data_IF_907529789062
#
_entry.id   IF_907529789062
#
_cell.length_a   1.000
_cell.length_b   1.000
_cell.length_c   1.000
_cell.angle_alpha   90.00
_cell.angle_beta   90.00
_cell.angle_gamma   90.00
#
_symmetry.space_group_name_H-M   'P 1'
#
loop_
_entity.id
_entity.type
_entity.pdbx_description
1 polymer ?
#
# COMPACT_ATOMS: atom_id res chain seq x y z
N UNK A 1 29.76 -17.30 -2.09
CA UNK A 1 28.59 -17.45 -1.06
C UNK A 1 29.08 -15.99 -0.12
N UNK A 2 30.17 -15.50 -0.01
CA UNK A 2 30.79 -14.22 0.87
C UNK A 2 30.27 -13.25 0.10
N UNK A 3 29.68 -13.15 -0.85
CA UNK A 3 28.76 -11.81 -0.90
C UNK A 3 27.38 -11.23 -0.51
N UNK A 4 26.90 -12.96 0.25
CA UNK A 4 25.72 -12.43 0.76
C UNK A 4 26.16 -11.54 1.94
N UNK A 5 27.25 -12.16 3.00
CA UNK A 5 27.98 -11.50 3.72
C UNK A 5 27.96 -9.77 3.88
N UNK A 6 28.07 -9.79 2.35
CA UNK A 6 28.69 -7.66 2.04
C UNK A 6 27.74 -7.44 2.57
N UNK A 7 26.01 -7.60 2.36
CA UNK A 7 24.63 -6.87 1.98
C UNK A 7 24.25 -6.72 3.79
N UNK A 8 24.19 -5.45 3.33
CA UNK A 8 23.91 -4.98 4.85
C UNK A 8 22.84 -5.33 5.46
N UNK A 9 22.92 -5.88 7.14
CA UNK A 9 21.88 -6.75 7.36
C UNK A 9 20.19 -5.26 7.84
N UNK A 10 20.07 -4.06 7.39
CA UNK A 10 19.29 -3.49 7.19
C UNK A 10 18.01 -3.36 5.85
N UNK A 11 19.14 -4.25 4.76
CA UNK A 11 18.24 -4.33 3.14
C UNK A 11 17.77 -5.83 3.54
N UNK A 12 18.27 -6.95 4.11
CA UNK A 12 17.52 -8.34 4.62
C UNK A 12 16.40 -7.78 5.36
N UNK A 13 16.20 -6.63 6.47
CA UNK A 13 15.24 -6.71 7.10
C UNK A 13 14.29 -6.16 6.31
N UNK A 14 14.71 -4.90 5.05
CA UNK A 14 13.81 -4.20 4.14
C UNK A 14 13.05 -5.32 3.12
N UNK A 15 13.71 -6.63 2.59
CA UNK A 15 13.16 -7.40 2.17
C UNK A 15 12.13 -8.27 2.75
N UNK A 16 12.23 -8.62 4.33
CA UNK A 16 11.84 -9.31 4.61
C UNK A 16 9.99 -8.61 5.20
N UNK A 17 10.54 -7.68 5.68
CA UNK A 17 9.07 -6.38 6.00
C UNK A 17 8.71 -5.47 4.63
N UNK A 18 9.29 -5.89 3.83
CA UNK A 18 8.62 -5.50 2.23
C UNK A 18 7.86 -6.73 1.23
N UNK A 19 8.11 -8.36 1.96
CA UNK A 19 7.55 -9.35 1.47
C UNK A 19 6.35 -9.49 2.47
N UNK A 20 6.37 -8.82 3.94
CA UNK A 20 5.46 -9.06 4.62
C UNK A 20 4.22 -8.28 4.52
N UNK A 21 4.61 -6.91 4.10
CA UNK A 21 3.76 -6.16 3.86
C UNK A 21 3.27 -6.41 2.35
N UNK A 22 3.85 -6.90 1.18
CA UNK A 22 3.08 -7.48 0.37
C UNK A 22 1.99 -8.28 0.33
N UNK A 23 2.50 -9.30 1.33
CA UNK A 23 1.51 -10.47 1.57
C UNK A 23 0.05 -9.85 2.48
N UNK A 24 0.43 -9.06 3.49
CA UNK A 24 -0.91 -8.18 4.34
C UNK A 24 -1.51 -7.49 3.30
N UNK A 25 -1.16 -7.00 2.21
CA UNK A 25 -1.79 -6.09 1.19
C UNK A 25 -2.40 -7.38 0.16
N UNK A 26 -2.08 -8.31 -0.28
CA UNK A 26 -2.58 -9.45 -0.85
C UNK A 26 -3.62 -10.27 0.05
N UNK A 27 -3.79 -10.31 1.30
CA UNK A 27 -4.30 -10.85 1.98
C UNK A 27 -5.83 -9.74 2.17
N UNK A 28 -5.50 -8.94 2.43
CA UNK A 28 -7.24 -7.83 2.41
C UNK A 28 -7.02 -7.23 1.35
N UNK A 29 -6.93 -7.45 0.39
CA UNK A 29 -7.57 -6.64 -1.10
C UNK A 29 -7.89 -7.32 -2.01
N UNK A 30 -7.47 -8.98 -1.88
CA UNK A 30 -8.13 -9.53 -2.69
C UNK A 30 -9.69 -9.47 -2.65
N UNK A 31 -10.26 -9.68 -2.08
CA UNK A 31 -11.50 -9.48 -1.42
C UNK A 31 -12.11 -7.80 -2.33
N UNK A 32 -11.50 -7.34 -2.66
CA UNK A 32 -11.67 -6.09 -3.48
C UNK A 32 -11.91 -6.27 -4.78
N UNK A 33 -10.51 -6.65 -5.62
CA UNK A 33 -10.68 -7.36 -6.80
C UNK A 33 -11.66 -8.70 -7.13
N UNK A 34 -11.92 -9.65 -6.49
CA UNK A 34 -12.31 -10.57 -6.49
C UNK A 34 -13.90 -11.07 -6.21
N UNK A 35 -14.24 -10.32 -5.18
CA UNK A 35 -15.33 -10.60 -4.87
C UNK A 35 -16.82 -10.83 -5.66
N UNK A 36 -16.69 -9.96 -6.23
CA UNK A 36 -18.08 -9.89 -6.76
C UNK A 36 -17.97 -11.03 -8.24
N UNK A 37 -16.38 -11.69 -8.47
CA UNK A 37 -16.41 -13.01 -9.71
C UNK A 37 -16.75 -13.63 -8.75
N UNK A 38 -16.58 -13.88 -7.30
CA UNK A 38 -16.71 -15.13 -6.46
C UNK A 38 -18.36 -14.61 -6.11
N UNK A 39 -18.93 -13.72 -5.46
CA UNK A 39 -20.02 -13.54 -5.15
C UNK A 39 -21.21 -13.40 -6.01
N UNK A 40 -20.93 -13.94 -7.34
CA UNK A 40 -21.76 -14.25 -8.74
C UNK A 40 -21.53 -15.63 -8.66
N UNK A 41 -20.58 -16.16 -8.63
CA UNK A 41 -20.68 -17.36 -8.90
C UNK A 41 -19.60 -17.77 -9.93
N UNK A 42 -19.26 -16.81 -10.63
CA UNK A 42 -18.06 -16.87 -11.92
C UNK A 42 -17.03 -17.76 -11.49
N UNK A 43 -16.28 -17.73 -10.61
CA UNK A 43 -15.36 -18.55 -10.05
C UNK A 43 -15.02 -18.86 -8.82
N UNK A 44 -14.52 -19.89 -8.27
CA UNK A 44 -14.56 -20.34 -7.14
C UNK A 44 -13.36 -19.49 -6.66
N UNK A 45 -13.47 -19.34 -5.10
CA UNK A 45 -12.19 -18.77 -4.17
C UNK A 45 -10.96 -19.15 -4.49
N UNK A 46 -10.55 -20.62 -4.79
CA UNK A 46 -9.47 -20.91 -5.45
C UNK A 46 -8.95 -20.68 -6.83
N UNK A 47 -10.16 -20.64 -7.78
CA UNK A 47 -9.89 -19.81 -8.79
C UNK A 47 -9.24 -18.15 -8.66
N UNK A 48 -10.51 -17.56 -8.14
CA UNK A 48 -9.73 -16.36 -8.21
C UNK A 48 -8.77 -15.79 -7.74
N UNK A 49 -8.22 -16.48 -6.31
CA UNK A 49 -6.94 -16.66 -5.79
C UNK A 49 -5.37 -16.76 -6.93
N UNK A 50 -5.97 -17.70 -8.30
CA UNK A 50 -5.07 -17.81 -9.10
C UNK A 50 -4.89 -16.39 -10.10
N UNK A 51 -5.95 -15.85 -10.57
CA UNK A 51 -6.50 -14.80 -11.22
C UNK A 51 -5.67 -13.34 -11.07
N UNK A 52 -6.23 -13.37 -9.40
CA UNK A 52 -5.58 -12.56 -8.98
C UNK A 52 -4.10 -12.37 -8.50
N UNK A 53 -3.58 -13.54 -8.25
CA UNK A 53 -2.21 -13.71 -7.98
C UNK A 53 -1.79 -13.27 -9.34
N UNK A 54 -1.59 -13.61 -10.64
CA UNK A 54 -1.03 -13.59 -11.82
C UNK A 54 -1.05 -11.46 -12.16
N UNK A 55 -2.68 -11.21 -12.51
CA UNK A 55 -3.25 -9.98 -12.31
C UNK A 55 -2.58 -8.69 -11.84
N UNK A 56 -2.33 -9.16 -10.67
CA UNK A 56 -1.97 -8.62 -9.63
C UNK A 56 -0.61 -8.03 -9.29
N UNK A 57 0.54 -9.31 -9.33
CA UNK A 57 1.83 -9.19 -9.70
C UNK A 57 2.39 -8.49 -11.56
N UNK A 58 0.72 -8.99 -12.27
CA UNK A 58 1.40 -8.06 -13.49
C UNK A 58 1.20 -6.52 -13.42
N UNK A 59 0.51 -6.22 -12.72
CA UNK A 59 -0.58 -5.07 -12.65
C UNK A 59 0.80 -4.38 -11.62
N UNK A 60 1.55 -4.60 -10.52
CA UNK A 60 2.66 -4.34 -9.63
C UNK A 60 3.82 -4.11 -10.63
N UNK A 61 3.97 -4.94 -11.60
CA UNK A 61 5.35 -4.71 -12.18
C UNK A 61 5.26 -4.17 -13.30
N UNK A 62 3.91 -4.22 -14.30
CA UNK A 62 4.03 -2.95 -15.28
C UNK A 62 3.64 -1.51 -15.20
N UNK A 63 3.14 -1.43 -13.80
CA UNK A 63 2.63 -0.02 -13.68
C UNK A 63 2.95 0.69 -12.45
N UNK A 64 3.66 -0.54 -11.28
CA UNK A 64 3.76 0.23 -10.11
C UNK A 64 4.57 0.97 -9.55
N UNK A 65 5.38 1.56 -10.56
CA UNK A 65 6.41 2.52 -10.73
C UNK A 65 5.76 4.12 -9.91
N UNK A 66 4.91 4.75 -10.34
CA UNK A 66 4.47 5.88 -10.43
C UNK A 66 4.26 5.75 -8.82
N UNK A 67 3.12 5.10 -8.44
CA UNK A 67 2.90 5.04 -6.81
C UNK A 67 3.81 4.44 -6.01
N UNK A 68 4.85 3.73 -6.41
CA UNK A 68 6.38 4.02 -5.51
C UNK A 68 6.82 5.23 -5.15
N UNK A 69 6.97 5.80 -6.50
CA UNK A 69 8.02 7.02 -6.48
C UNK A 69 7.23 8.61 -5.75
N UNK A 70 5.93 8.12 -5.56
CA UNK A 70 5.20 9.06 -4.59
C UNK A 70 5.19 8.77 -2.71
N UNK A 71 5.25 8.14 -2.67
CA UNK A 71 5.47 7.03 -1.72
C UNK A 71 6.90 7.43 -0.82
N UNK A 72 7.84 7.14 -1.95
CA UNK A 72 9.23 7.19 -1.64
C UNK A 72 9.91 8.78 -1.45
N UNK A 73 9.32 9.29 -2.24
CA UNK A 73 10.00 10.80 -2.70
C UNK A 73 8.69 11.71 -1.97
N UNK A 74 7.58 11.95 -2.20
CA UNK A 74 6.24 12.85 -2.06
C UNK A 74 5.87 13.31 -0.61
N UNK A 75 6.25 12.72 -0.07
CA UNK A 75 5.26 12.59 1.22
C UNK A 75 6.17 13.31 2.74
N UNK A 76 7.69 13.27 2.36
CA UNK A 76 8.85 13.97 3.35
C UNK A 76 9.60 14.57 2.65
N UNK A 77 10.34 15.45 3.35
CA UNK A 77 11.56 16.50 3.15
C UNK A 77 13.15 15.68 3.29
N UNK A 78 13.60 14.87 3.16
CA UNK A 78 14.90 14.01 2.82
C UNK A 78 15.93 14.47 3.20
N UNK A 79 15.77 16.13 2.92
CA UNK A 79 16.65 16.85 3.21
C UNK A 79 17.05 17.13 5.11
N UNK A 80 16.15 17.07 5.32
CA UNK A 80 15.91 17.36 6.96
C UNK A 80 16.19 16.22 7.74
N UNK A 81 16.41 14.88 7.01
CA UNK A 81 16.45 13.81 7.54
C UNK A 81 18.31 13.15 7.21
N UNK A 82 18.53 12.37 8.71
CA UNK A 82 19.77 11.44 8.28
C UNK A 82 19.55 9.91 7.66
N UNK A 83 20.31 9.50 7.05
CA UNK A 83 20.15 8.05 6.58
C UNK A 83 19.57 7.49 7.43
N UNK A 84 20.16 7.08 8.33
CA UNK A 84 19.90 6.63 9.77
C UNK A 84 18.11 6.42 10.04
N UNK A 85 17.89 7.94 10.24
CA UNK A 85 16.77 8.02 10.51
C UNK A 85 15.32 7.69 8.98
N UNK A 86 15.51 7.81 8.16
CA UNK A 86 15.25 7.32 6.73
C UNK A 86 14.66 5.82 6.71
N UNK A 87 15.99 5.51 6.89
CA UNK A 87 15.80 3.95 6.56
C UNK A 87 15.08 3.17 7.88
N UNK A 88 15.32 3.51 9.10
CA UNK A 88 14.55 3.18 10.55
C UNK A 88 13.28 3.40 9.96
N UNK A 89 12.62 4.37 10.12
CA UNK A 89 11.32 5.41 10.06
C UNK A 89 11.08 4.18 8.95
N UNK A 90 11.51 4.17 7.51
CA UNK A 90 10.78 3.63 6.28
C UNK A 90 10.49 1.75 6.65
N UNK A 91 11.37 1.05 7.57
CA UNK A 91 11.57 -0.33 8.02
C UNK A 91 10.27 -0.25 9.18
N UNK A 92 10.01 0.89 9.72
CA UNK A 92 8.99 1.02 10.91
C UNK A 92 7.57 1.28 10.43
N UNK A 93 7.49 1.64 9.29
CA UNK A 93 6.22 2.10 8.38
C UNK A 93 6.00 0.73 7.93
N UNK A 94 6.63 0.13 7.41
CA UNK A 94 6.54 -1.34 6.66
C UNK A 94 6.18 -2.24 7.72
N UNK A 95 6.95 -2.17 8.96
CA UNK A 95 6.30 -2.97 10.00
C UNK A 95 5.00 -2.49 10.69
N UNK A 96 4.74 -1.40 10.83
CA UNK A 96 3.40 -0.89 11.27
C UNK A 96 2.22 -1.15 10.45
N UNK A 97 2.38 -0.21 9.24
CA UNK A 97 1.48 -0.72 8.34
C UNK A 97 1.02 -2.57 8.18
N UNK A 98 1.75 -3.21 7.74
CA UNK A 98 1.99 -4.51 7.50
C UNK A 98 1.27 -5.27 8.76
N UNK A 99 1.51 -4.72 9.66
CA UNK A 99 0.89 -5.42 11.26
C UNK A 99 -0.86 -4.97 11.14
N UNK A 100 -0.86 -3.78 10.81
CA UNK A 100 -2.29 -3.20 10.98
C UNK A 100 -3.08 -3.97 10.13
N UNK A 101 -2.67 -4.06 8.95
CA UNK A 101 -2.80 -4.90 7.61
C UNK A 101 -4.00 -7.03 8.00
N UNK A 102 -2.37 -6.99 8.91
CA UNK A 102 -2.76 -8.71 9.17
C UNK A 102 -3.76 -8.54 10.25
N UNK A 103 -3.58 -7.71 11.54
CA UNK A 103 -4.72 -7.66 12.44
C UNK A 103 -5.91 -7.61 11.80
N UNK A 104 -6.23 -6.34 10.97
CA UNK A 104 -7.90 -5.96 10.10
C UNK A 104 -8.20 -7.42 9.12
N UNK A 105 -7.02 -7.70 8.33
CA UNK A 105 -7.80 -9.11 7.83
C UNK A 105 -8.30 -10.15 8.86
N UNK A 106 -7.30 -10.36 9.71
CA UNK A 106 -7.76 -11.22 10.99
C UNK A 106 -9.42 -11.08 11.53
N UNK A 107 -10.33 -10.07 11.34
CA UNK A 107 -11.14 -9.61 11.67
C UNK A 107 -11.58 -9.71 10.60
N UNK A 108 -11.29 -9.61 9.57
CA UNK A 108 -12.40 -9.98 8.26
C UNK A 108 -12.64 -8.14 8.08
N UNK A 109 -11.83 -7.34 8.62
CA UNK A 109 -12.23 -5.90 8.30
C UNK A 109 -11.64 -5.59 6.88
N UNK A 110 -12.43 -5.06 5.98
CA UNK A 110 -11.85 -4.59 4.64
C UNK A 110 -10.92 -3.20 4.67
N UNK A 111 -9.56 -3.06 5.17
CA UNK A 111 -9.24 -1.22 5.56
C UNK A 111 -8.16 -1.41 4.34
N UNK A 112 -7.85 0.36 4.35
CA UNK A 112 -7.05 1.13 3.39
C UNK A 112 -5.91 0.94 3.29
N UNK A 113 -4.96 -0.16 2.78
CA UNK A 113 -3.65 -0.44 2.70
C UNK A 113 -2.93 1.13 2.38
N UNK A 114 -3.17 1.95 1.63
CA UNK A 114 -2.19 3.19 0.75
C UNK A 114 -2.83 4.01 2.54
N UNK A 115 -3.92 4.11 3.24
CA UNK A 115 -4.31 5.54 4.12
C UNK A 115 -2.98 4.22 5.43
N UNK A 116 -2.96 3.38 5.57
CA UNK A 116 -1.99 2.35 6.65
C UNK A 116 -0.68 3.12 6.39
N UNK A 117 0.04 2.82 5.25
CA UNK A 117 1.21 3.26 4.78
C UNK A 117 1.47 4.59 4.69
N UNK A 118 0.98 5.51 4.10
CA UNK A 118 0.89 7.04 4.48
C UNK A 118 0.49 7.41 5.61
N UNK A 119 -0.28 6.60 6.17
CA UNK A 119 -0.31 7.49 8.05
C UNK A 119 0.76 6.79 8.77
N UNK A 120 1.52 5.81 8.72
CA UNK A 120 3.18 5.41 9.52
C UNK A 120 3.69 6.09 8.65
N UNK A 121 4.16 6.40 7.31
CA UNK A 121 5.07 7.20 7.13
C UNK A 121 5.24 8.78 7.51
N UNK A 122 3.87 9.67 7.60
CA UNK A 122 3.42 10.68 8.24
C UNK A 122 3.91 10.61 9.76
N UNK A 123 3.48 9.86 10.16
CA UNK A 123 3.72 9.57 11.96
C UNK A 123 5.10 9.54 11.94
N UNK A 124 5.60 8.71 11.66
CA UNK A 124 7.44 9.04 11.55
C UNK A 124 7.86 10.01 11.32
N UNK A 125 7.74 10.63 10.24
CA UNK A 125 8.20 12.01 9.80
C UNK A 125 8.25 12.70 10.58
N UNK A 126 6.62 13.01 11.06
CA UNK A 126 6.17 14.22 12.04
C UNK A 126 6.95 13.58 13.98
N UNK A 127 7.11 12.36 13.88
CA UNK A 127 7.68 12.20 14.97
C UNK A 127 9.30 11.99 15.44
N UNK A 128 9.79 11.82 14.59
CA UNK A 128 11.45 11.39 14.46
C UNK A 128 12.08 12.67 13.60
N UNK A 129 11.27 13.53 13.37
CA UNK A 129 12.22 14.46 12.53
C UNK A 129 11.74 16.40 13.16
N UNK A 130 10.18 15.99 12.90
CA UNK A 130 9.31 17.12 13.30
C UNK A 130 8.12 17.14 12.06
N UNK A 131 7.28 18.32 12.36
CA UNK A 131 6.01 18.43 11.50
C UNK A 131 6.37 19.02 10.49
N UNK A 132 7.56 20.04 10.11
CA UNK A 132 7.68 20.49 9.14
C UNK A 132 8.61 19.84 8.06
N UNK A 133 8.53 18.23 8.92
CA UNK A 133 9.65 17.56 7.78
C UNK A 133 8.39 16.84 6.94
N UNK A 134 7.46 17.36 7.14
CA UNK A 134 6.01 16.26 6.72
C UNK A 134 5.85 17.48 5.22
N UNK A 135 5.34 16.79 3.93
CA UNK A 135 5.13 18.10 2.86
C UNK A 135 3.55 18.06 2.78
N UNK A 136 2.88 18.75 3.93
CA UNK A 136 1.73 18.70 4.32
C UNK A 136 0.67 19.28 2.43
N UNK A 137 1.44 20.21 1.80
CA UNK A 137 0.44 19.92 0.48
C UNK A 137 0.45 19.33 -0.31
N UNK A 138 1.30 18.15 0.17
CA UNK A 138 1.38 17.00 -1.33
C UNK A 138 0.10 15.84 -0.38
N UNK A 139 0.40 15.87 1.16
CA UNK A 139 -0.67 15.21 1.84
C UNK A 139 -2.24 15.66 1.85
N UNK A 140 -2.08 17.08 1.53
CA UNK A 140 -3.24 17.02 1.38
C UNK A 140 -4.03 16.39 -0.04
N UNK A 141 -3.49 17.02 -1.24
CA UNK A 141 -3.36 16.46 -2.30
C UNK A 141 -3.65 14.98 -2.36
N UNK A 142 -3.32 13.69 -1.98
CA UNK A 142 -3.26 12.78 -1.91
C UNK A 142 -5.05 12.38 -0.97
N UNK A 143 -4.92 13.10 0.28
CA UNK A 143 -6.13 13.26 1.20
C UNK A 143 -7.58 13.39 0.29
N UNK A 144 -6.86 14.67 -0.55
CA UNK A 144 -8.09 15.00 -1.19
C UNK A 144 -8.71 13.64 -2.70
N UNK A 145 -7.72 13.11 -3.34
CA UNK A 145 -7.93 11.64 -3.93
C UNK A 145 -8.33 11.05 -3.46
N UNK A 146 -8.49 10.69 -1.73
CA UNK A 146 -9.46 9.70 -0.91
C UNK A 146 -10.77 10.02 -1.08
N UNK A 147 -11.05 11.30 -1.28
CA UNK A 147 -12.54 11.46 -1.59
C UNK A 147 -13.14 11.44 -2.54
N UNK A 148 -12.27 12.29 -3.56
CA UNK A 148 -12.77 12.60 -5.18
C UNK A 148 -12.55 11.00 -5.78
N UNK A 149 -12.00 9.57 -5.67
CA UNK A 149 -11.69 8.76 -6.41
C UNK A 149 -12.65 7.62 -6.24
N UNK A 150 -13.64 7.66 -4.64
CA UNK A 150 -14.74 6.69 -4.86
C UNK A 150 -15.75 7.52 -5.59
N UNK A 151 -15.94 9.00 -5.08
CA UNK A 151 -17.01 9.69 -5.68
C UNK A 151 -17.38 9.47 -7.24
N UNK A 152 -15.81 9.69 -7.73
CA UNK A 152 -15.96 9.37 -9.16
C UNK A 152 -16.28 7.89 -9.70
N UNK A 153 -15.67 7.13 -9.07
CA UNK A 153 -15.77 5.38 -8.86
C UNK A 153 -17.66 5.32 -9.60
N UNK A 154 -18.37 5.93 -7.72
CA UNK A 154 -19.75 5.80 -7.89
C UNK A 154 -20.59 6.30 -9.49
N UNK A 155 -20.22 7.72 -9.32
CA UNK A 155 -20.32 7.90 -10.49
C UNK A 155 -20.30 7.28 -11.82
N UNK A 156 -19.41 6.82 -12.29
CA UNK A 156 -19.69 6.16 -13.28
C UNK A 156 -19.88 5.07 -13.15
N UNK A 157 -19.93 3.54 -11.67
CA UNK A 157 -20.27 2.59 -12.13
C UNK A 157 -21.87 3.18 -12.26
N UNK A 158 -22.75 4.33 -11.63
CA UNK A 158 -24.10 4.47 -11.69
C UNK A 158 -24.50 4.20 -13.18
N UNK A 159 -23.52 5.55 -14.15
CA UNK A 159 -23.69 5.37 -15.52
C UNK A 159 -23.80 4.20 -16.47
N UNK A 160 -22.74 3.60 -16.09
CA UNK A 160 -22.65 2.23 -16.70
C UNK A 160 -23.72 1.14 -16.31
N UNK A 161 -24.58 1.19 -15.29
CA UNK A 161 -25.73 0.51 -14.73
C UNK A 161 -26.67 0.47 -15.26
N UNK A 162 -26.93 2.50 -15.70
CA UNK A 162 -27.57 2.86 -16.28
C UNK A 162 -28.20 2.27 -17.40
N UNK A 163 -27.11 2.09 -18.22
CA UNK A 163 -26.79 1.67 -19.44
C UNK A 163 -26.68 0.47 -19.80
N UNK A 164 -26.62 -0.56 -19.08
CA UNK A 164 -26.77 -1.76 -18.93
C UNK A 164 -27.89 -2.67 -18.18
N UNK A 165 -29.33 -1.91 -18.10
CA UNK A 165 -30.19 -2.30 -17.08
C UNK A 165 -31.53 -1.93 -18.35
#
# INVERSE_FOLDING_TARGET
MEWISEIPLALWIAGILALYMAWAIGANDVANAMGTSVGSGALTVGGAIIVAAVLEFAGAFLAGGHVTDTVRKGMLDLSMMTREQLVYGMLGSLAAAGTLLVVATRFGLPISTTHSIVGAIVGFGAIAVGLDAVKWGKIAQIVLSWVTSPLLAGVIAFFIFQITR
#
